data_IF_331264690138
#
_entry.id   IF_331264690138
#
_cell.length_a   1.000
_cell.length_b   1.000
_cell.length_c   1.000
_cell.angle_alpha   90.00
_cell.angle_beta   90.00
_cell.angle_gamma   90.00
#
_symmetry.space_group_name_H-M   'P 1'
#
loop_
_entity.id
_entity.type
_entity.pdbx_description
1 polymer ?
#
# COMPACT_ATOMS: atom_id res chain seq x y z
N UNK A 1 -3.19 6.01 -0.77
CA UNK A 1 -2.59 6.20 -2.31
C UNK A 1 -3.34 5.26 -3.15
N UNK A 2 -3.25 5.31 -4.61
CA UNK A 2 -4.04 4.55 -5.92
C UNK A 2 -3.02 4.13 -6.83
N UNK A 3 -3.39 2.65 -7.05
CA UNK A 3 -2.39 2.12 -7.67
C UNK A 3 -3.85 1.80 -8.80
N UNK A 4 -3.86 2.24 -10.39
CA UNK A 4 -4.09 1.64 -11.51
C UNK A 4 -3.45 1.14 -12.37
N UNK A 5 -4.11 0.51 -13.21
CA UNK A 5 -3.95 -0.23 -14.24
C UNK A 5 -4.38 -1.34 -14.94
N UNK A 6 -4.28 -1.75 -15.92
CA UNK A 6 -4.75 -3.24 -16.45
C UNK A 6 -4.06 -4.38 -16.33
N UNK A 7 -4.78 -5.32 -16.42
CA UNK A 7 -4.72 -6.98 -16.78
C UNK A 7 -5.19 -7.52 -18.22
N UNK A 8 -4.38 -8.25 -18.95
CA UNK A 8 -4.89 -8.81 -19.65
C UNK A 8 -4.52 -10.21 -19.63
N UNK A 9 -5.03 -11.05 -20.86
CA UNK A 9 -4.56 -12.87 -20.56
C UNK A 9 -5.11 -13.00 -19.60
N UNK A 10 -6.91 -12.69 -18.81
CA UNK A 10 -7.46 -13.58 -17.52
C UNK A 10 -8.16 -14.40 -18.73
N UNK A 11 -7.94 -15.85 -17.61
CA UNK A 11 -8.79 -17.46 -18.28
C UNK A 11 -9.29 -18.09 -17.32
N UNK A 12 -9.19 -17.76 -16.00
CA UNK A 12 -10.13 -18.00 -15.07
C UNK A 12 -11.67 -17.05 -14.94
N UNK A 13 -12.22 -17.80 -14.18
CA UNK A 13 -13.73 -17.49 -14.10
C UNK A 13 -13.90 -16.00 -13.32
N UNK A 14 -12.84 -15.76 -12.25
CA UNK A 14 -13.26 -14.79 -11.55
C UNK A 14 -11.48 -14.66 -11.05
N UNK A 15 -11.36 -13.11 -10.90
CA UNK A 15 -10.16 -12.65 -10.57
C UNK A 15 -10.29 -11.70 -9.53
N UNK A 16 -8.93 -11.54 -8.94
CA UNK A 16 -8.89 -10.30 -8.03
C UNK A 16 -7.10 -9.64 -8.18
N UNK A 17 -6.98 -8.92 -7.69
CA UNK A 17 -5.74 -7.86 -7.69
C UNK A 17 -5.31 -7.36 -6.16
N UNK A 18 -4.48 -7.89 -5.80
CA UNK A 18 -3.33 -7.29 -4.40
C UNK A 18 -2.71 -6.47 -4.32
N UNK A 19 -2.11 -5.78 -4.16
CA UNK A 19 -0.45 -4.59 -3.84
C UNK A 19 -0.32 -5.00 -2.92
N UNK A 20 1.35 -4.63 -2.90
CA UNK A 20 2.05 -4.78 -1.57
C UNK A 20 3.19 -2.96 -1.71
N UNK A 21 3.04 -2.40 -1.11
CA UNK A 21 4.41 -1.58 -1.59
C UNK A 21 4.91 -1.38 -0.21
N UNK A 22 6.26 -0.80 -0.26
CA UNK A 22 7.35 -1.08 0.90
C UNK A 22 7.87 0.63 0.57
N UNK A 23 7.84 1.07 1.96
CA UNK A 23 8.47 2.65 2.00
C UNK A 23 8.92 3.06 3.26
N UNK A 24 9.20 4.00 3.29
CA UNK A 24 9.95 4.48 4.55
C UNK A 24 9.23 6.03 4.63
N UNK A 25 8.54 6.05 5.60
CA UNK A 25 7.65 6.91 6.63
C UNK A 25 8.23 8.24 6.98
N UNK A 26 8.25 9.11 6.19
CA UNK A 26 8.86 10.37 7.08
C UNK A 26 7.70 10.79 8.17
N UNK A 27 8.38 11.22 9.26
CA UNK A 27 7.71 11.57 10.48
C UNK A 27 8.03 12.86 11.64
N UNK A 28 6.79 13.32 11.81
CA UNK A 28 6.54 14.65 12.53
C UNK A 28 6.65 14.15 13.70
N UNK A 29 6.54 14.71 15.44
CA UNK A 29 6.52 14.13 16.09
C UNK A 29 5.87 15.42 16.82
N UNK A 30 4.30 15.22 17.28
CA UNK A 30 3.79 16.67 18.23
C UNK A 30 3.48 16.02 19.39
N UNK A 31 3.65 17.08 20.77
CA UNK A 31 4.02 16.91 22.25
C UNK A 31 2.42 17.63 22.67
N UNK A 32 2.00 17.01 23.90
CA UNK A 32 0.97 17.44 23.85
C UNK A 32 0.49 19.25 24.44
N UNK A 33 1.86 19.90 24.31
CA UNK A 33 1.78 21.55 24.19
C UNK A 33 1.61 21.65 23.12
N UNK A 34 1.42 21.17 21.86
CA UNK A 34 1.37 21.29 20.54
C UNK A 34 2.84 21.81 19.71
N UNK A 35 3.95 21.51 20.27
CA UNK A 35 5.10 21.48 19.61
C UNK A 35 5.82 20.22 18.79
N UNK A 36 5.80 20.77 17.59
CA UNK A 36 6.52 19.33 16.32
C UNK A 36 7.94 19.55 16.37
N UNK A 37 8.36 18.25 16.26
CA UNK A 37 9.80 17.83 16.11
C UNK A 37 9.83 16.98 15.16
N UNK A 38 11.17 17.02 14.51
CA UNK A 38 11.61 15.93 13.81
C UNK A 38 11.12 13.75 14.31
N UNK A 39 10.88 13.20 14.12
CA UNK A 39 10.50 11.81 14.10
C UNK A 39 11.58 10.90 14.12
N UNK A 40 11.87 9.81 13.74
CA UNK A 40 12.79 8.90 13.30
C UNK A 40 12.02 8.39 12.21
N UNK A 41 12.39 8.33 11.21
CA UNK A 41 12.24 7.70 9.95
C UNK A 41 11.72 6.34 10.32
N UNK A 42 10.76 5.43 9.93
CA UNK A 42 9.54 4.53 9.73
C UNK A 42 9.51 3.22 8.36
N UNK A 43 9.84 1.93 8.78
CA UNK A 43 9.45 1.61 7.82
C UNK A 43 7.92 1.13 7.91
N UNK A 44 6.99 1.24 6.57
CA UNK A 44 6.13 0.97 6.36
C UNK A 44 5.44 0.03 5.35
N UNK A 45 4.40 -0.81 5.56
CA UNK A 45 3.73 -1.58 4.59
C UNK A 45 2.28 -1.24 4.61
N UNK A 46 2.32 -1.22 3.19
CA UNK A 46 0.88 -0.71 2.25
C UNK A 46 0.37 -1.58 1.54
N UNK A 47 -0.99 -2.41 2.12
CA UNK A 47 -1.76 -3.10 1.13
C UNK A 47 -2.96 -2.32 0.81
N UNK A 48 -3.14 -3.27 -0.49
CA UNK A 48 -4.58 -3.09 -0.81
C UNK A 48 -5.37 -4.21 -1.78
N UNK A 49 -6.48 -4.27 -2.19
CA UNK A 49 -7.04 -5.57 -2.87
C UNK A 49 -8.40 -4.93 -3.70
N UNK A 50 -8.58 -5.52 -4.96
CA UNK A 50 -9.98 -5.53 -5.01
C UNK A 50 -10.70 -6.52 -4.25
N UNK A 51 -12.19 -6.75 -4.26
CA UNK A 51 -12.78 -7.82 -4.51
C UNK A 51 -12.46 -8.34 -5.48
N UNK A 52 -13.10 -10.21 -5.23
CA UNK A 52 -12.95 -11.03 -6.62
C UNK A 52 -14.14 -10.44 -7.47
N UNK A 53 -14.07 -10.39 -9.02
CA UNK A 53 -14.50 -9.86 -10.29
C UNK A 53 -14.34 -10.89 -11.54
N UNK A 54 -15.50 -11.14 -11.75
CA UNK A 54 -15.66 -12.25 -12.55
C UNK A 54 -14.89 -11.70 -14.22
N UNK A 55 -14.19 -12.61 -14.83
CA UNK A 55 -13.49 -12.39 -15.56
C UNK A 55 -14.23 -11.84 -17.21
N UNK A 56 -13.81 -10.64 -17.43
CA UNK A 56 -14.78 -9.84 -18.43
C UNK A 56 -14.33 -11.03 -19.72
N UNK A 57 -15.69 -10.40 -20.67
CA UNK A 57 -15.05 -11.55 -21.75
C UNK A 57 -13.58 -11.79 -23.02
N UNK A 58 -13.32 -10.27 -22.97
CA UNK A 58 -12.22 -10.20 -23.49
C UNK A 58 -11.12 -10.08 -23.21
N UNK A 59 -10.89 -11.08 -21.72
CA UNK A 59 -10.03 -11.87 -20.89
C UNK A 59 -9.03 -10.61 -20.42
N UNK A 60 -9.61 -9.06 -20.37
CA UNK A 60 -8.68 -7.81 -20.02
C UNK A 60 -9.74 -7.26 -18.84
N UNK A 61 -9.17 -5.94 -18.10
CA UNK A 61 -9.75 -5.39 -16.98
C UNK A 61 -8.54 -3.98 -16.24
N UNK A 62 -8.99 -2.95 -16.93
CA UNK A 62 -8.74 -2.07 -15.83
C UNK A 62 -9.32 -1.91 -14.37
N UNK A 63 -8.11 -1.57 -13.58
CA UNK A 63 -8.20 -1.72 -12.20
C UNK A 63 -7.50 -0.28 -11.43
N UNK A 64 -8.55 -0.32 -10.25
CA UNK A 64 -7.62 0.73 -9.08
C UNK A 64 -8.11 0.20 -7.92
N UNK A 65 -7.12 0.03 -7.21
CA UNK A 65 -6.91 -0.50 -5.83
C UNK A 65 -6.91 0.95 -5.25
N UNK A 66 -7.69 1.34 -3.81
CA UNK A 66 -6.87 1.92 -2.96
C UNK A 66 -6.28 1.55 -2.27
N UNK A 67 -5.53 1.92 -1.37
CA UNK A 67 -4.35 1.52 -0.02
C UNK A 67 -4.76 2.29 1.00
N UNK A 68 -4.46 1.54 2.05
CA UNK A 68 -5.15 2.16 3.33
C UNK A 68 -3.86 3.05 3.86
N UNK A 69 -4.07 4.34 4.90
CA UNK A 69 -3.21 4.74 5.15
C UNK A 69 -2.28 4.31 5.68
N UNK A 70 -0.65 4.03 5.86
CA UNK A 70 0.15 3.79 6.95
C UNK A 70 -0.07 4.24 8.61
N UNK A 71 -0.30 3.28 9.25
CA UNK A 71 0.02 3.89 10.44
C UNK A 71 1.59 3.41 11.12
N UNK A 72 2.09 4.60 11.87
CA UNK A 72 3.05 4.03 12.85
C UNK A 72 3.21 3.90 14.11
N UNK A 73 3.45 3.31 15.02
CA UNK A 73 3.62 3.41 16.53
C UNK A 73 4.47 4.87 17.01
N UNK A 74 3.64 5.40 18.40
CA UNK A 74 4.24 6.35 18.95
C UNK A 74 5.88 6.10 19.43
N UNK A 75 6.07 5.05 19.69
CA UNK A 75 7.32 4.51 19.95
C UNK A 75 7.69 3.49 19.68
N UNK A 76 8.74 3.31 18.84
CA UNK A 76 10.00 4.23 18.82
C UNK A 76 10.70 5.84 17.93
N UNK A 77 9.48 5.31 17.37
CA UNK A 77 8.98 6.67 16.87
C UNK A 77 9.04 8.16 16.62
N UNK A 78 8.53 8.45 17.98
CA UNK A 78 9.21 9.32 19.12
C UNK A 78 9.46 9.40 19.93
N UNK A 79 10.04 10.36 20.72
CA UNK A 79 10.57 9.77 22.08
C UNK A 79 9.78 8.77 23.12
N UNK A 80 8.57 9.38 23.29
CA UNK A 80 7.95 8.08 24.47
C UNK A 80 6.49 8.18 23.82
N UNK A 81 5.37 7.82 24.28
CA UNK A 81 4.07 7.18 24.00
C UNK A 81 3.20 8.68 24.45
N UNK A 82 3.69 9.91 24.86
CA UNK A 82 2.95 10.72 25.30
C UNK A 82 3.56 11.96 23.98
N UNK A 83 4.01 11.25 22.88
CA UNK A 83 3.79 12.25 21.78
C UNK A 83 3.05 11.18 20.37
N UNK A 84 2.32 12.22 19.65
CA UNK A 84 1.95 11.26 18.66
C UNK A 84 2.78 11.73 17.25
N UNK A 85 3.05 10.73 16.77
CA UNK A 85 3.65 10.57 15.14
C UNK A 85 2.43 10.90 14.63
N UNK A 86 2.77 11.63 13.14
CA UNK A 86 2.46 12.11 12.03
C UNK A 86 3.41 11.67 10.69
N UNK A 87 2.44 11.00 10.05
CA UNK A 87 3.45 10.09 8.69
C UNK A 87 3.27 11.47 7.91
N UNK A 88 4.58 12.41 7.53
CA UNK A 88 4.29 13.89 6.60
C UNK A 88 4.43 13.05 4.95
N UNK A 89 5.32 12.70 5.20
CA UNK A 89 5.22 11.63 3.47
C UNK A 89 6.01 10.38 3.78
N UNK A 90 6.09 9.35 2.54
CA UNK A 90 6.29 8.04 2.41
C UNK A 90 7.40 8.38 1.20
N UNK A 91 8.58 7.68 1.34
CA UNK A 91 9.23 7.61 0.11
C UNK A 91 9.18 5.91 -0.02
N UNK A 92 8.31 5.80 -1.17
CA UNK A 92 8.51 4.30 -1.48
C UNK A 92 9.35 4.01 -2.30
N UNK A 93 9.64 2.45 -2.47
CA UNK A 93 10.81 1.62 -3.44
C UNK A 93 9.90 1.13 -4.30
N UNK A 94 9.50 -0.11 -4.42
CA UNK A 94 8.35 -0.92 -5.42
C UNK A 94 7.50 -1.64 -4.33
N UNK A 95 6.55 -1.90 -5.35
CA UNK A 95 5.19 -2.28 -5.29
C UNK A 95 5.47 -3.60 -5.62
N UNK A 96 4.40 -4.84 -5.07
CA UNK A 96 4.38 -6.48 -5.51
C UNK A 96 2.95 -6.36 -5.92
N UNK A 97 2.85 -6.61 -7.03
CA UNK A 97 1.10 -6.60 -7.55
C UNK A 97 1.04 -8.17 -8.03
N UNK A 98 0.14 -8.67 -7.35
CA UNK A 98 -0.53 -10.10 -7.48
C UNK A 98 -1.56 -10.34 -8.13
N UNK A 99 -1.75 -11.30 -9.24
CA UNK A 99 -2.78 -11.47 -9.95
C UNK A 99 -3.50 -12.93 -9.18
N UNK A 100 -4.60 -13.10 -8.94
CA UNK A 100 -5.08 -14.20 -8.73
C UNK A 100 -6.17 -14.83 -9.45
N UNK A 101 -6.59 -15.74 -10.20
CA UNK A 101 -7.06 -16.12 -10.91
C UNK A 101 -8.14 -17.52 -10.28
N UNK A 102 -9.54 -17.48 -9.76
CA UNK A 102 -9.90 -18.42 -9.04
C UNK A 102 -9.47 -18.96 -7.54
N UNK A 103 -8.77 -17.91 -6.83
CA UNK A 103 -7.97 -17.74 -5.91
C UNK A 103 -6.54 -18.02 -5.75
N UNK A 104 -6.46 -18.56 -6.62
CA UNK A 104 -4.46 -18.98 -7.25
C UNK A 104 -3.86 -18.09 -7.69
N UNK A 105 -2.78 -17.50 -7.11
CA UNK A 105 -1.93 -16.89 -7.98
C UNK A 105 -1.41 -17.34 -9.22
N UNK A 106 -2.12 -16.63 -9.92
CA UNK A 106 -2.04 -16.93 -11.50
C UNK A 106 -0.87 -15.82 -12.46
N UNK A 107 0.11 -14.87 -12.06
CA UNK A 107 0.83 -13.99 -12.03
C UNK A 107 1.42 -13.05 -10.56
N UNK A 108 2.51 -12.62 -11.03
CA UNK A 108 2.86 -11.47 -10.06
C UNK A 108 3.83 -10.37 -10.81
N UNK A 109 3.83 -9.37 -10.56
CA UNK A 109 4.98 -8.19 -11.12
C UNK A 109 5.33 -7.53 -9.90
N UNK A 110 6.57 -7.05 -10.00
CA UNK A 110 7.23 -5.84 -8.87
C UNK A 110 7.23 -4.85 -9.97
N UNK A 111 6.84 -3.71 -9.58
CA UNK A 111 7.30 -2.29 -10.27
C UNK A 111 7.49 -0.92 -9.18
N UNK A 112 8.29 -0.08 -9.83
CA UNK A 112 8.37 0.82 -8.70
C UNK A 112 7.41 2.34 -8.30
N UNK A 113 7.16 2.45 -7.53
CA UNK A 113 6.57 3.51 -7.40
C UNK A 113 7.00 4.58 -7.97
N UNK A 114 6.11 5.64 -8.49
CA UNK A 114 6.18 6.87 -8.83
C UNK A 114 5.42 7.89 -7.74
#
# INVERSE_FOLDING_TARGET
>A
MICNGKVAGLGGTTFQLTVEARGTAIIECENPGGNVAPGQDTDVLITGSTQPQPTPRNGSARYRISTDVPTVPNTPTCPNDSWTAHIVDVIFGNATITLLEDGNTSDQVTVPVQ
#
